data_IF_710383656788
#
_entry.id   IF_710383656788
#
_cell.length_a   1.000
_cell.length_b   1.000
_cell.length_c   1.000
_cell.angle_alpha   90.00
_cell.angle_beta   90.00
_cell.angle_gamma   90.00
#
_symmetry.space_group_name_H-M   'P 1'
#
loop_
_entity.id
_entity.type
_entity.pdbx_description
1 polymer ?
#
# COMPACT_ATOMS: atom_id res chain seq x y z
N UNK A 1 -4.85 17.18 47.35
CA UNK A 1 -6.14 16.68 46.60
C UNK A 1 -6.06 17.79 45.48
N UNK A 2 -5.49 17.52 44.77
CA UNK A 2 -6.51 17.57 43.19
C UNK A 2 -6.17 18.94 42.74
N UNK A 3 -6.33 18.90 41.16
CA UNK A 3 -6.32 18.30 39.88
C UNK A 3 -5.13 19.31 39.04
N UNK A 4 -4.48 18.80 38.69
CA UNK A 4 -3.67 19.01 37.42
C UNK A 4 -4.33 18.74 36.17
N UNK A 5 -4.90 19.67 35.40
CA UNK A 5 -5.79 19.43 34.16
C UNK A 5 -5.11 19.36 33.14
N UNK A 6 -4.42 18.10 32.91
CA UNK A 6 -4.15 17.96 31.17
C UNK A 6 -4.75 18.49 29.82
N UNK A 7 -4.43 19.70 29.51
CA UNK A 7 -4.97 19.73 28.09
C UNK A 7 -4.09 19.12 27.22
N UNK A 8 -4.71 17.53 26.84
CA UNK A 8 -4.11 16.29 26.02
C UNK A 8 -4.14 17.13 24.80
N UNK A 9 -3.29 17.32 23.88
CA UNK A 9 -3.45 18.24 22.57
C UNK A 9 -3.58 17.07 21.55
N UNK A 10 -4.69 16.99 21.27
CA UNK A 10 -5.11 16.04 20.07
C UNK A 10 -4.73 16.53 19.23
N UNK A 11 -3.37 16.82 18.49
CA UNK A 11 -3.19 16.91 17.04
C UNK A 11 -3.94 16.23 16.37
N UNK A 12 -4.80 16.85 15.36
CA UNK A 12 -5.56 16.25 14.17
C UNK A 12 -3.84 15.88 13.11
N UNK A 13 -4.57 14.25 13.40
CA UNK A 13 -3.38 13.66 12.46
C UNK A 13 -4.18 14.06 11.06
N UNK A 14 -3.06 14.81 10.63
CA UNK A 14 -3.94 15.20 9.16
C UNK A 14 -3.71 13.95 8.23
N UNK A 15 -5.16 14.16 7.40
CA UNK A 15 -5.30 12.85 6.35
C UNK A 15 -4.21 13.27 5.57
N UNK A 16 -3.02 13.46 5.48
CA UNK A 16 -2.24 13.36 4.05
C UNK A 16 -1.75 11.71 4.12
N UNK A 17 -3.01 11.13 3.61
CA UNK A 17 -2.78 10.07 2.96
C UNK A 17 -2.20 10.79 1.04
N UNK A 18 -1.10 10.90 1.48
CA UNK A 18 -0.38 11.16 0.21
C UNK A 18 0.11 10.21 -0.04
N UNK A 19 -1.06 9.77 -1.15
CA UNK A 19 -0.18 8.81 -2.33
C UNK A 19 0.63 8.94 -3.26
N UNK A 20 1.72 9.55 -2.38
CA UNK A 20 2.69 9.69 -2.90
C UNK A 20 3.47 8.44 -4.09
N UNK A 21 3.03 8.71 -5.19
CA UNK A 21 3.61 7.87 -6.23
C UNK A 21 5.35 7.89 -6.08
N UNK A 22 5.87 8.37 -5.05
CA UNK A 22 6.97 7.94 -4.83
C UNK A 22 7.42 6.32 -4.64
N UNK A 23 8.15 6.06 -5.63
CA UNK A 23 8.76 4.83 -6.21
C UNK A 23 8.84 3.91 -4.85
N UNK A 24 8.02 3.13 -4.15
CA UNK A 24 8.22 1.81 -3.69
C UNK A 24 9.32 1.04 -3.22
N UNK A 25 10.00 0.90 -4.71
CA UNK A 25 11.48 0.48 -4.97
C UNK A 25 11.99 1.54 -5.81
N UNK A 26 12.84 1.27 -5.62
CA UNK A 26 14.03 2.47 -6.37
C UNK A 26 14.34 1.77 -8.51
N UNK A 27 14.40 0.22 -7.97
CA UNK A 27 14.66 -0.79 -8.79
C UNK A 27 13.63 -0.97 -9.40
N UNK A 28 13.07 -0.71 -10.73
CA UNK A 28 12.11 -1.37 -11.64
C UNK A 28 12.06 -2.93 -12.37
N UNK A 29 11.43 -3.62 -12.19
CA UNK A 29 11.19 -5.10 -12.57
C UNK A 29 11.43 -5.12 -14.42
N UNK A 30 12.58 -5.60 -14.34
CA UNK A 30 13.74 -5.42 -16.21
C UNK A 30 13.98 -6.80 -16.51
N UNK A 31 13.32 -7.79 -15.93
CA UNK A 31 13.15 -9.12 -16.41
C UNK A 31 14.14 -10.40 -15.66
N UNK A 32 15.48 -9.73 -15.46
CA UNK A 32 16.38 -10.43 -14.64
C UNK A 32 16.79 -9.93 -13.34
N UNK A 33 16.10 -9.40 -12.90
CA UNK A 33 16.52 -8.68 -11.47
C UNK A 33 15.04 -9.43 -10.04
N UNK A 34 14.30 -9.94 -11.06
CA UNK A 34 13.21 -10.49 -10.08
C UNK A 34 12.83 -10.71 -8.57
N UNK A 35 14.40 -11.42 -8.66
CA UNK A 35 14.49 -11.76 -6.76
C UNK A 35 14.94 -10.59 -6.08
N UNK A 36 15.68 -9.97 -6.29
CA UNK A 36 16.35 -8.36 -5.52
C UNK A 36 15.06 -7.64 -5.41
N UNK A 37 14.26 -7.02 -6.85
CA UNK A 37 13.44 -6.58 -7.11
C UNK A 37 11.54 -6.76 -5.89
N UNK A 38 11.75 -8.15 -6.20
CA UNK A 38 10.42 -9.06 -4.94
C UNK A 38 10.50 -9.09 -4.09
N UNK A 39 11.74 -9.03 -3.37
CA UNK A 39 12.26 -8.69 -1.87
C UNK A 39 11.89 -7.44 -1.29
N UNK A 40 12.75 -6.75 -2.35
CA UNK A 40 12.09 -4.61 -2.24
C UNK A 40 10.88 -4.40 -2.01
N UNK A 41 10.34 -5.55 -2.76
CA UNK A 41 8.57 -4.94 -2.81
C UNK A 41 8.09 -5.69 -1.92
N UNK A 42 8.47 -6.85 -1.58
CA UNK A 42 7.90 -7.30 -0.32
C UNK A 42 8.28 -5.98 1.14
N UNK A 43 9.62 -5.92 1.33
CA UNK A 43 9.70 -5.06 2.19
C UNK A 43 8.92 -3.62 2.49
N UNK A 44 9.08 -3.21 1.20
CA UNK A 44 7.65 -2.08 1.13
C UNK A 44 6.89 -1.84 1.59
N UNK A 45 6.23 -3.30 1.06
CA UNK A 45 4.38 -3.03 1.01
C UNK A 45 4.30 -3.49 2.48
N UNK A 46 5.47 -4.48 3.55
CA UNK A 46 4.96 -4.75 4.61
C UNK A 46 5.18 -3.54 5.88
N UNK A 47 6.30 -2.81 5.45
CA UNK A 47 6.42 -1.17 6.32
C UNK A 47 5.44 -0.41 5.53
N UNK A 48 4.36 -0.72 5.42
CA UNK A 48 2.92 0.09 4.69
C UNK A 48 1.81 -0.94 6.00
N UNK A 49 1.99 -1.83 6.05
CA UNK A 49 0.71 -2.59 6.20
C UNK A 49 -0.11 -2.86 4.63
N UNK A 50 0.39 -3.61 3.94
CA UNK A 50 0.06 -3.28 2.52
C UNK A 50 0.37 -5.34 1.67
N UNK A 51 1.18 -5.96 2.52
CA UNK A 51 1.86 -6.77 2.01
C UNK A 51 0.41 -8.09 1.73
N UNK A 52 -0.57 -8.30 3.05
CA UNK A 52 -1.63 -9.01 3.07
C UNK A 52 -2.51 -9.15 1.85
N UNK A 53 -2.64 -7.96 0.80
CA UNK A 53 -3.05 -7.56 -0.10
C UNK A 53 -2.29 -8.67 -1.51
N UNK A 54 -1.15 -8.99 -0.76
CA UNK A 54 -0.33 -10.08 -2.48
C UNK A 54 -0.26 -11.20 -1.43
N UNK A 55 -0.35 -11.37 -0.35
CA UNK A 55 -0.41 -12.97 0.31
C UNK A 55 -1.46 -13.34 0.02
N UNK A 56 -2.60 -13.07 0.20
CA UNK A 56 -4.16 -13.07 0.01
C UNK A 56 -4.67 -13.04 1.62
N UNK A 57 -4.01 -12.50 2.85
CA UNK A 57 -4.60 -12.54 3.59
C UNK A 57 -5.14 -11.45 4.14
N UNK A 58 -5.33 -10.48 3.28
CA UNK A 58 -6.46 -9.50 2.99
C UNK A 58 -7.68 -9.78 2.33
N UNK A 59 -8.36 -10.78 2.71
CA UNK A 59 -9.83 -11.43 1.90
C UNK A 59 -10.87 -10.58 2.03
N UNK A 60 -11.20 -10.06 0.28
CA UNK A 60 -12.37 -9.75 -0.09
C UNK A 60 -13.42 -9.82 0.77
N UNK A 61 -13.75 -8.35 0.73
CA UNK A 61 -15.33 -8.18 1.71
C UNK A 61 -16.39 -9.05 1.06
N UNK A 62 -17.23 -9.32 1.63
CA UNK A 62 -18.40 -9.32 1.07
C UNK A 62 -19.50 -7.98 0.23
N UNK A 63 -19.83 -8.17 -0.64
CA UNK A 63 -20.43 -6.90 -1.76
C UNK A 63 -21.65 -6.14 -0.49
N UNK A 64 -21.85 -7.01 0.39
CA UNK A 64 -22.72 -6.25 1.58
C UNK A 64 -22.25 -5.58 2.46
N UNK A 65 -21.05 -5.71 2.65
CA UNK A 65 -20.36 -4.63 3.49
C UNK A 65 -20.22 -3.58 2.56
N UNK A 66 -20.69 -2.60 2.54
CA UNK A 66 -20.72 -1.54 1.35
C UNK A 66 -19.12 -0.41 1.73
N UNK A 67 -18.79 -0.93 3.19
CA UNK A 67 -17.83 0.22 3.88
C UNK A 67 -16.44 -0.45 3.27
N UNK A 68 -16.32 -1.87 4.24
CA UNK A 68 -15.19 -2.26 3.96
C UNK A 68 -14.47 -3.14 2.74
N UNK A 69 -16.01 -3.57 1.69
CA UNK A 69 -15.80 -3.40 0.29
C UNK A 69 -14.80 -2.39 -0.43
N UNK A 70 -15.30 -0.91 0.18
CA UNK A 70 -15.28 -0.08 -0.89
C UNK A 70 -13.48 0.08 -0.12
N UNK A 71 -13.00 -0.08 0.52
CA UNK A 71 -11.89 -0.09 1.30
C UNK A 71 -11.06 -1.20 0.67
N UNK A 72 -11.20 -2.48 1.23
CA UNK A 72 -10.05 -3.26 0.70
C UNK A 72 -10.58 -2.78 -1.01
N UNK A 73 -11.68 -2.38 -2.23
CA UNK A 73 -11.17 -2.47 -3.52
C UNK A 73 -10.12 -1.39 -4.07
N UNK A 74 -10.57 0.04 -2.77
CA UNK A 74 -9.40 0.97 -2.72
C UNK A 74 -8.06 0.52 -2.95
N UNK A 75 -7.97 -0.11 -1.45
CA UNK A 75 -6.34 -0.68 -1.05
C UNK A 75 -5.78 -1.57 -2.01
N UNK A 76 -6.39 -2.35 -2.62
CA UNK A 76 -6.25 -3.53 -3.61
C UNK A 76 -5.96 -2.67 -5.06
N UNK A 77 -6.56 -1.82 -5.76
CA UNK A 77 -5.98 -0.89 -6.50
C UNK A 77 -4.81 0.20 -6.55
N UNK A 78 -4.72 0.91 -5.36
CA UNK A 78 -3.43 1.39 -5.05
C UNK A 78 -2.06 0.11 -4.94
N UNK A 79 -2.20 -1.20 -4.40
CA UNK A 79 -1.37 -1.87 -4.50
C UNK A 79 -1.00 -2.40 -5.41
N UNK A 80 -2.25 -2.26 -6.68
CA UNK A 80 -1.82 -3.02 -8.28
C UNK A 80 -1.04 -2.19 -8.81
N UNK A 81 -1.46 -0.51 -8.54
CA UNK A 81 -0.69 0.55 -9.38
C UNK A 81 0.64 1.01 -9.14
N UNK A 82 1.20 0.37 -7.64
CA UNK A 82 2.41 0.13 -7.37
C UNK A 82 2.71 -1.26 -8.05
N UNK A 83 2.51 -2.04 -7.90
CA UNK A 83 2.99 -3.13 -8.28
C UNK A 83 3.38 -2.69 -9.88
N UNK A 84 2.31 -2.55 -10.88
CA UNK A 84 2.62 -1.76 -12.45
C UNK A 84 3.56 -0.86 -12.51
N UNK A 85 4.07 0.31 -11.91
CA UNK A 85 4.46 1.29 -11.77
C UNK A 85 6.06 0.95 -11.41
N UNK A 86 5.97 -0.56 -10.42
CA UNK A 86 7.44 -0.77 -10.64
C UNK A 86 8.22 -1.56 -11.30
N UNK A 87 7.18 -1.48 -12.71
CA UNK A 87 7.74 -2.52 -13.52
C UNK A 87 8.78 -1.56 -14.92
N UNK A 88 9.50 -1.59 -15.44
CA UNK A 88 10.08 -1.78 -16.44
C UNK A 88 9.34 -1.43 -17.58
N UNK A 89 8.89 -0.32 -18.64
CA UNK A 89 8.20 -0.09 -19.66
C UNK A 89 7.89 -1.45 -20.59
N UNK A 90 8.78 -2.16 -21.01
CA UNK A 90 8.54 -3.48 -21.88
C UNK A 90 7.33 -4.62 -21.01
N UNK A 91 7.79 -4.93 -19.76
CA UNK A 91 6.87 -5.06 -18.98
C UNK A 91 5.69 -5.20 -18.83
N UNK A 92 5.48 -3.46 -18.43
CA UNK A 92 4.31 -2.91 -17.83
C UNK A 92 3.01 -3.35 -19.33
N UNK A 93 3.93 -3.47 -20.49
CA UNK A 93 2.73 -3.35 -21.48
C UNK A 93 1.94 -4.60 -21.75
N UNK A 94 2.40 -5.28 -21.05
CA UNK A 94 2.05 -7.19 -21.08
C UNK A 94 0.50 -7.17 -19.72
N UNK A 95 0.50 -5.77 -18.84
CA UNK A 95 -0.95 -5.48 -17.95
C UNK A 95 -1.17 -4.59 -18.50
N UNK A 96 -1.15 -3.87 -19.40
CA UNK A 96 -1.91 -2.43 -19.83
C UNK A 96 -2.35 -2.74 -21.37
#
# INVERSE_FOLDING_TARGET
MSTISDASSSVPRSGSNDISTALLVSEKLTGDNYREWSQSMIFALDGRDKLDYITGEAEKPSTSDTKEFRKWKSENALVSSWLINAMSSSIKKSFT
#
